data_IF_877650419794
#
_entry.id   IF_877650419794
#
_cell.length_a   1.000
_cell.length_b   1.000
_cell.length_c   1.000
_cell.angle_alpha   90.00
_cell.angle_beta   90.00
_cell.angle_gamma   90.00
#
_symmetry.space_group_name_H-M   'P 1'
#
loop_
_entity.id
_entity.type
_entity.pdbx_description
1 polymer ?
#
# COMPACT_ATOMS: atom_id res chain seq x y z
N UNK A 1 -44.27 45.34 -32.57
CA UNK A 1 -44.09 43.89 -31.50
C UNK A 1 -43.04 43.08 -31.91
N UNK A 2 -42.10 42.65 -31.36
CA UNK A 2 -41.02 41.91 -31.55
C UNK A 2 -40.56 40.69 -31.05
N UNK A 3 -40.95 39.86 -31.49
CA UNK A 3 -41.17 38.16 -30.90
C UNK A 3 -39.66 37.64 -30.74
N UNK A 4 -39.20 37.60 -29.50
CA UNK A 4 -38.14 36.83 -28.83
C UNK A 4 -38.36 35.46 -29.51
N UNK A 5 -37.59 34.53 -29.62
CA UNK A 5 -37.36 33.04 -30.20
C UNK A 5 -36.90 32.96 -28.85
N UNK A 6 -37.05 32.12 -27.81
CA UNK A 6 -35.92 31.08 -26.79
C UNK A 6 -35.41 30.49 -27.78
N UNK A 7 -33.48 31.29 -27.31
CA UNK A 7 -32.05 30.41 -27.61
C UNK A 7 -32.57 29.00 -27.22
N UNK A 8 -32.27 28.06 -28.28
CA UNK A 8 -32.62 26.47 -27.99
C UNK A 8 -31.14 26.48 -27.55
N UNK A 9 -31.09 26.10 -26.28
CA UNK A 9 -29.48 25.71 -25.77
C UNK A 9 -29.41 24.28 -25.94
N UNK A 10 -28.41 23.92 -27.28
CA UNK A 10 -28.99 22.31 -27.78
C UNK A 10 -28.42 21.54 -25.98
N UNK A 11 -28.98 20.85 -26.24
CA UNK A 11 -29.38 19.77 -24.95
C UNK A 11 -27.91 19.17 -25.08
N UNK A 12 -27.43 18.59 -26.04
CA UNK A 12 -26.08 18.14 -25.94
C UNK A 12 -24.98 18.76 -25.35
N UNK A 13 -24.81 20.25 -25.03
CA UNK A 13 -23.90 20.30 -24.33
C UNK A 13 -23.93 19.88 -22.82
N UNK A 14 -25.00 20.66 -22.09
CA UNK A 14 -25.35 20.32 -20.76
C UNK A 14 -25.18 19.25 -20.19
N UNK A 15 -25.56 18.03 -21.18
CA UNK A 15 -24.42 16.68 -20.81
C UNK A 15 -23.04 16.20 -21.41
N UNK A 16 -22.55 16.90 -22.04
CA UNK A 16 -20.90 16.77 -22.10
C UNK A 16 -20.51 17.42 -21.03
N UNK A 17 -21.08 18.57 -20.26
CA UNK A 17 -20.52 18.91 -19.26
C UNK A 17 -20.74 18.63 -17.76
N UNK A 18 -21.69 18.13 -17.64
CA UNK A 18 -22.26 16.68 -16.86
C UNK A 18 -21.11 15.66 -16.48
N UNK A 19 -21.07 15.08 -18.03
CA UNK A 19 -19.95 13.73 -18.02
C UNK A 19 -18.76 14.57 -17.81
N UNK A 20 -17.72 15.15 -18.14
CA UNK A 20 -16.86 16.02 -17.91
C UNK A 20 -16.57 15.83 -16.50
N UNK A 21 -17.69 17.02 -15.73
CA UNK A 21 -17.66 17.10 -14.24
C UNK A 21 -17.55 15.67 -13.21
N UNK A 22 -18.44 14.58 -14.19
CA UNK A 22 -18.17 13.20 -13.30
C UNK A 22 -16.46 12.47 -13.55
N UNK A 23 -16.64 12.90 -14.78
CA UNK A 23 -14.72 12.18 -14.79
C UNK A 23 -13.53 12.91 -13.96
N UNK A 24 -13.72 14.44 -13.88
CA UNK A 24 -13.16 15.26 -13.23
C UNK A 24 -12.82 14.50 -11.41
N UNK A 25 -14.14 14.06 -11.54
CA UNK A 25 -14.70 13.94 -10.04
C UNK A 25 -13.80 12.33 -9.66
N UNK A 26 -14.26 11.55 -10.23
CA UNK A 26 -13.38 10.41 -10.08
C UNK A 26 -12.19 10.22 -10.18
N UNK A 27 -11.53 11.01 -10.88
CA UNK A 27 -9.96 11.02 -11.16
C UNK A 27 -9.51 11.91 -9.75
N UNK A 28 -10.06 12.49 -9.27
CA UNK A 28 -9.28 13.43 -8.04
C UNK A 28 -9.83 12.39 -6.94
N UNK A 29 -10.55 11.25 -6.53
CA UNK A 29 -10.93 10.68 -5.91
C UNK A 29 -9.92 9.01 -6.20
N UNK A 30 -9.66 9.49 -7.17
CA UNK A 30 -8.15 7.89 -7.55
C UNK A 30 -7.06 8.49 -6.84
N UNK A 31 -7.04 9.98 -7.30
CA UNK A 31 -5.58 10.49 -6.71
C UNK A 31 -5.12 10.62 -5.55
N UNK A 32 -6.42 11.04 -4.41
CA UNK A 32 -6.10 11.11 -3.25
C UNK A 32 -6.01 9.62 -2.60
N UNK A 33 -6.81 8.58 -3.12
CA UNK A 33 -6.14 7.20 -2.10
C UNK A 33 -5.04 6.72 -3.04
N UNK A 34 -4.39 6.78 -3.50
CA UNK A 34 -2.81 6.93 -3.98
C UNK A 34 -2.10 6.93 -2.80
N UNK A 35 -2.49 9.01 -2.45
CA UNK A 35 -1.78 9.66 -1.26
C UNK A 35 -2.17 8.88 -0.32
N UNK A 36 -2.93 8.64 0.27
CA UNK A 36 -3.83 8.32 1.58
C UNK A 36 -2.49 6.63 1.77
N UNK A 37 -2.07 5.79 0.70
CA UNK A 37 -2.55 4.71 0.85
C UNK A 37 -0.37 4.79 0.86
N UNK A 38 -0.11 5.56 -0.07
CA UNK A 38 1.62 5.91 -0.25
C UNK A 38 1.93 6.11 1.42
N UNK A 39 1.31 7.09 1.88
CA UNK A 39 1.28 7.45 3.46
C UNK A 39 1.26 6.56 4.64
N UNK A 40 0.07 5.87 4.49
CA UNK A 40 0.43 4.28 5.70
C UNK A 40 1.39 3.31 5.33
N UNK A 41 1.68 3.10 3.98
CA UNK A 41 3.05 2.26 3.81
C UNK A 41 4.24 2.94 4.20
N UNK A 42 4.62 3.97 4.66
CA UNK A 42 5.48 5.04 4.78
C UNK A 42 5.77 5.21 5.88
N UNK A 43 4.37 5.24 6.51
CA UNK A 43 3.74 5.23 8.41
C UNK A 43 4.31 4.11 8.83
N UNK A 44 3.52 3.16 8.50
CA UNK A 44 3.91 1.47 9.04
C UNK A 44 5.41 1.57 9.16
N UNK A 45 6.07 1.78 7.91
CA UNK A 45 7.65 1.38 7.83
C UNK A 45 8.12 2.08 8.83
N UNK A 46 8.31 3.74 9.04
CA UNK A 46 8.47 4.44 9.98
C UNK A 46 9.00 4.39 11.25
N UNK A 47 7.58 4.37 11.73
CA UNK A 47 6.96 4.05 13.14
C UNK A 47 6.47 3.36 13.97
N UNK A 48 7.38 1.82 13.26
CA UNK A 48 7.52 0.55 13.79
C UNK A 48 8.78 -0.14 13.41
N UNK A 49 9.05 -0.64 14.52
CA UNK A 49 10.86 -1.33 14.80
C UNK A 49 10.76 -2.52 13.43
N UNK A 50 9.64 -2.92 13.42
CA UNK A 50 9.53 -4.53 12.25
C UNK A 50 8.13 -4.12 12.04
N UNK A 51 8.36 -4.67 10.57
CA UNK A 51 6.77 -4.72 9.60
C UNK A 51 6.52 -5.94 8.89
N UNK A 52 5.57 -6.14 8.60
CA UNK A 52 5.18 -7.26 7.80
C UNK A 52 4.22 -7.09 7.46
N UNK A 53 4.04 -6.93 5.95
CA UNK A 53 3.12 -6.87 4.95
C UNK A 53 2.96 -8.17 4.41
N UNK A 54 1.84 -8.67 4.88
CA UNK A 54 1.35 -10.23 5.00
C UNK A 54 -0.28 -10.48 3.85
N UNK A 55 0.04 -11.74 4.09
CA UNK A 55 -1.61 -12.26 3.96
C UNK A 55 -1.81 -13.42 4.92
N UNK A 56 -3.02 -13.28 5.65
CA UNK A 56 -3.41 -14.47 6.39
C UNK A 56 -3.02 -15.72 6.14
N UNK A 57 -3.64 -16.45 4.82
CA UNK A 57 -3.42 -17.78 4.85
C UNK A 57 -1.78 -18.18 3.86
N UNK A 58 -0.83 -17.21 4.07
CA UNK A 58 0.36 -17.15 2.87
C UNK A 58 1.39 -18.02 3.94
N UNK A 59 1.62 -19.38 3.28
CA UNK A 59 2.70 -19.83 4.15
C UNK A 59 4.02 -19.43 4.06
N UNK A 60 4.42 -18.35 3.64
CA UNK A 60 5.71 -17.56 3.88
C UNK A 60 5.59 -16.27 4.72
N UNK A 61 4.57 -16.08 4.94
CA UNK A 61 3.61 -14.89 5.83
C UNK A 61 3.67 -15.95 7.14
N UNK A 62 3.94 -16.81 7.17
CA UNK A 62 3.25 -17.88 8.70
C UNK A 62 4.89 -17.75 9.13
N UNK A 63 5.75 -18.38 8.00
CA UNK A 63 7.08 -18.39 8.25
C UNK A 63 7.75 -17.59 8.91
N UNK A 64 7.98 -16.16 8.06
CA UNK A 64 8.35 -14.92 8.75
C UNK A 64 7.88 -14.57 9.89
N UNK A 65 6.54 -14.92 10.42
CA UNK A 65 5.66 -14.05 11.46
C UNK A 65 6.70 -15.50 12.67
N UNK A 66 6.52 -16.05 12.58
CA UNK A 66 7.19 -17.29 12.92
C UNK A 66 8.93 -17.31 13.44
N UNK A 67 9.72 -16.63 12.53
CA UNK A 67 11.00 -16.66 12.93
C UNK A 67 10.92 -15.11 14.13
N UNK A 68 10.26 -13.90 13.79
CA UNK A 68 10.25 -13.11 14.76
C UNK A 68 9.85 -13.58 16.10
N UNK A 69 8.97 -14.29 16.42
CA UNK A 69 8.02 -15.00 17.25
C UNK A 69 8.98 -15.39 18.02
N UNK A 70 10.06 -16.62 17.27
CA UNK A 70 11.08 -17.23 18.23
C UNK A 70 11.97 -16.59 18.35
N UNK A 71 12.55 -15.42 18.01
CA UNK A 71 13.41 -14.22 18.35
C UNK A 71 12.66 -13.42 19.45
N UNK A 72 11.71 -13.69 19.90
CA UNK A 72 10.77 -12.59 21.22
C UNK A 72 10.60 -11.15 20.69
N UNK A 73 10.40 -10.79 19.43
CA UNK A 73 9.88 -9.90 18.96
C UNK A 73 8.71 -9.62 18.67
N UNK A 74 7.99 -8.49 18.20
CA UNK A 74 6.46 -8.36 18.08
C UNK A 74 6.63 -7.62 16.85
N UNK A 75 6.50 -8.09 15.47
CA UNK A 75 6.21 -7.13 14.73
C UNK A 75 4.97 -6.73 14.15
N UNK A 76 4.86 -5.36 13.51
CA UNK A 76 3.32 -4.76 13.04
C UNK A 76 2.87 -5.47 11.79
N UNK A 77 2.11 -6.30 12.21
CA UNK A 77 1.69 -7.30 10.49
C UNK A 77 0.48 -6.36 10.29
N UNK A 78 0.81 -6.21 8.66
CA UNK A 78 -0.46 -5.62 7.79
C UNK A 78 -0.92 -6.72 6.79
N UNK A 79 -2.01 -7.73 7.62
CA UNK A 79 -2.67 -8.48 6.52
C UNK A 79 -3.80 -8.05 5.27
N UNK A 80 -3.02 -8.04 4.23
CA UNK A 80 -3.50 -7.35 2.72
C UNK A 80 -4.78 -7.75 2.94
N UNK A 81 -4.85 -9.16 2.51
CA UNK A 81 -6.12 -9.98 2.43
C UNK A 81 -7.32 -9.62 3.34
N UNK A 82 -7.06 -8.82 4.11
CA UNK A 82 -8.25 -8.71 5.62
C UNK A 82 -8.18 -6.92 5.44
N UNK A 83 -7.44 -6.31 4.13
CA UNK A 83 -8.32 -4.79 3.69
C UNK A 83 -8.79 -4.86 2.33
N UNK A 84 -9.70 -3.56 2.69
CA UNK A 84 -10.15 -3.12 1.43
C UNK A 84 -8.58 -2.61 0.36
N UNK A 85 -7.91 -1.93 0.64
CA UNK A 85 -7.18 -1.38 0.26
C UNK A 85 -5.94 -2.31 0.07
N UNK A 86 -5.75 -3.61 0.11
CA UNK A 86 -4.36 -4.79 0.41
C UNK A 86 -4.56 -4.45 -1.47
N UNK A 87 -4.72 -4.23 -2.13
CA UNK A 87 -4.42 -4.72 -3.26
C UNK A 87 -3.31 -3.52 -3.97
N UNK A 88 -4.13 -2.14 -3.37
CA UNK A 88 -3.40 -1.27 -3.67
C UNK A 88 -2.27 -0.72 -2.88
N UNK A 89 -2.31 -1.12 -1.52
CA UNK A 89 -0.91 -1.47 -0.74
C UNK A 89 -0.13 -2.23 -1.87
N UNK A 90 -0.14 -3.25 -1.91
CA UNK A 90 0.60 -4.04 -3.31
C UNK A 90 1.18 -3.66 -4.31
N UNK A 91 0.12 -2.26 -4.91
CA UNK A 91 0.82 -1.72 -6.09
C UNK A 91 1.82 -0.68 -5.27
N UNK A 92 1.15 -0.06 -4.00
CA UNK A 92 2.58 0.96 -3.29
C UNK A 92 4.07 0.22 -3.18
N UNK A 93 4.01 -1.18 -2.88
CA UNK A 93 5.03 -1.72 -2.61
C UNK A 93 5.85 -2.46 -3.65
N UNK A 94 5.36 -2.74 -4.62
CA UNK A 94 5.79 -3.12 -5.95
C UNK A 94 6.44 -1.61 -6.46
N UNK A 95 5.99 -0.68 -6.22
CA UNK A 95 7.04 0.83 -6.92
C UNK A 95 7.53 1.26 -5.96
N UNK A 96 7.80 1.06 -4.40
CA UNK A 96 8.56 1.01 -3.54
C UNK A 96 9.68 0.61 -3.52
N UNK A 97 9.67 -0.91 -3.47
CA UNK A 97 10.58 -1.79 -3.45
C UNK A 97 10.55 -2.92 -4.47
N UNK A 98 10.10 -2.68 -5.50
CA UNK A 98 10.16 -3.52 -6.99
C UNK A 98 9.53 -4.60 -6.71
N UNK A 99 9.02 -4.94 -5.59
CA UNK A 99 8.11 -6.66 -5.58
C UNK A 99 6.41 -6.12 -4.93
N UNK A 100 5.90 -6.94 -5.63
CA UNK A 100 4.26 -7.41 -5.48
C UNK A 100 4.15 -8.45 -4.32
N UNK A 101 5.01 -9.55 -4.24
CA UNK A 101 4.82 -10.37 -3.51
C UNK A 101 4.66 -9.90 -1.96
N UNK A 102 3.91 -11.21 -1.04
CA UNK A 102 4.45 -10.99 0.61
C UNK A 102 4.75 -12.28 0.66
N UNK A 103 5.32 -12.23 1.76
CA UNK A 103 5.54 -11.42 2.47
C UNK A 103 6.59 -9.94 2.10
N UNK A 104 6.65 -8.80 2.58
CA UNK A 104 7.33 -8.06 2.62
C UNK A 104 7.92 -7.63 4.04
N UNK A 105 9.12 -7.41 4.25
CA UNK A 105 9.47 -7.05 5.98
C UNK A 105 10.29 -6.41 5.83
N UNK A 106 10.63 -5.31 6.73
CA UNK A 106 10.84 -4.21 6.65
C UNK A 106 11.19 -4.22 8.51
N UNK A 107 13.02 -3.80 9.07
CA UNK A 107 13.02 -3.45 10.25
C UNK A 107 13.94 -2.39 10.30
N UNK A 108 14.20 -1.24 11.28
CA UNK A 108 13.99 0.04 11.25
C UNK A 108 13.95 1.17 9.92
N UNK A 109 12.87 0.73 9.40
CA UNK A 109 12.88 1.30 7.82
C UNK A 109 13.70 0.57 7.35
N UNK A 110 14.50 -0.09 7.08
CA UNK A 110 15.49 -1.06 5.91
C UNK A 110 14.52 -2.29 5.56
N UNK A 111 14.30 -2.25 4.24
CA UNK A 111 13.76 -3.18 3.84
C UNK A 111 14.42 -4.88 3.61
N UNK A 112 14.19 -5.85 3.84
CA UNK A 112 14.44 -7.51 4.32
C UNK A 112 14.83 -7.63 2.61
N UNK A 113 13.52 -7.71 2.74
CA UNK A 113 13.02 -8.46 1.13
C UNK A 113 12.07 -9.71 1.68
N UNK A 114 11.77 -10.71 1.14
CA UNK A 114 10.74 -11.88 1.42
C UNK A 114 11.02 -12.65 2.48
N UNK A 115 10.43 -13.96 2.64
CA UNK A 115 10.50 -15.00 3.54
C UNK A 115 12.02 -15.59 3.49
N UNK A 116 12.68 -15.83 2.08
CA UNK A 116 13.94 -16.50 2.33
C UNK A 116 15.15 -15.56 2.83
N UNK A 117 14.93 -14.02 1.69
CA UNK A 117 15.47 -13.15 2.41
C UNK A 117 16.25 -12.55 3.53
N UNK A 118 14.44 -12.98 4.57
CA UNK A 118 14.74 -12.86 6.31
C UNK A 118 15.27 -13.99 6.04
N UNK A 119 15.21 -15.20 6.05
CA UNK A 119 15.97 -16.33 6.63
C UNK A 119 16.99 -16.17 6.49
N UNK A 120 18.07 -15.83 5.68
CA UNK A 120 19.17 -15.34 4.98
C UNK A 120 19.48 -14.73 6.07
N UNK A 121 18.96 -13.39 6.26
CA UNK A 121 19.50 -12.16 6.89
C UNK A 121 19.55 -12.54 8.37
N UNK A 122 19.02 -14.30 9.13
CA UNK A 122 19.02 -14.53 9.97
C UNK A 122 20.39 -15.04 10.20
N UNK A 123 21.06 -16.41 9.44
CA UNK A 123 21.80 -16.76 8.96
C UNK A 123 23.12 -16.09 8.92
N UNK A 124 23.21 -14.94 8.20
CA UNK A 124 24.47 -14.31 8.13
C UNK A 124 24.59 -13.35 9.15
N UNK A 125 23.46 -13.30 10.01
CA UNK A 125 23.47 -12.41 10.93
C UNK A 125 23.41 -10.83 10.97
N UNK A 126 22.88 -10.21 9.58
CA UNK A 126 22.60 -8.99 9.56
C UNK A 126 21.21 -8.86 10.00
N UNK A 127 20.42 -9.56 10.21
CA UNK A 127 18.60 -8.93 11.07
C UNK A 127 19.10 -8.83 12.48
N UNK A 128 19.89 -9.32 13.30
CA UNK A 128 20.62 -9.46 14.90
C UNK A 128 21.44 -7.69 14.54
N UNK A 129 22.00 -7.44 13.53
CA UNK A 129 22.99 -5.85 13.68
C UNK A 129 21.72 -5.03 13.30
N UNK A 130 20.41 -5.22 12.57
CA UNK A 130 19.58 -3.99 12.52
C UNK A 130 18.86 -3.86 13.77
N UNK A 131 18.31 -4.94 14.20
CA UNK A 131 17.35 -5.28 15.60
C UNK A 131 18.15 -4.27 16.47
N UNK A 132 19.35 -4.78 17.00
CA UNK A 132 20.13 -3.76 17.50
C UNK A 132 20.61 -2.22 17.60
N UNK A 133 20.31 -1.60 15.89
CA UNK A 133 20.54 -0.15 16.31
C UNK A 133 19.34 0.62 16.01
N UNK A 134 18.05 0.27 16.74
CA UNK A 134 17.84 0.93 17.56
C UNK A 134 17.73 1.77 19.05
#
# INVERSE_FOLDING_TARGET
MVGHRPRRVEVTAVHILLILAVVLSDLSISAGAEKSVAAFVQNAILSNKIVIFSKSYCPYCLRSKRIFRELKEQPFVVELDLREDGDKIQYELLEFVGRRTVPQVFVNGKHIGGSDDLADSVENGQLQKLLAAS
#
